data_IF_079888785226
#
_entry.id   IF_079888785226
#
_cell.length_a   1.000
_cell.length_b   1.000
_cell.length_c   1.000
_cell.angle_alpha   90.00
_cell.angle_beta   90.00
_cell.angle_gamma   90.00
#
_symmetry.space_group_name_H-M   'P 1'
#
loop_
_entity.id
_entity.type
_entity.pdbx_description
1 polymer ?
#
# COMPACT_ATOMS: atom_id res chain seq x y z
N UNK A 1 -10.61 7.88 22.33
CA UNK A 1 -11.69 8.28 22.61
C UNK A 1 -13.56 7.97 21.53
N UNK A 2 -13.01 9.10 21.02
CA UNK A 2 -14.34 9.42 19.96
C UNK A 2 -15.11 7.84 19.13
N UNK A 3 -14.22 6.91 19.04
CA UNK A 3 -15.18 5.22 18.24
C UNK A 3 -16.11 4.67 19.37
N UNK A 4 -15.33 4.49 20.87
CA UNK A 4 -15.72 3.71 21.81
C UNK A 4 -17.34 4.56 21.96
N UNK A 5 -18.63 3.63 22.11
CA UNK A 5 -19.65 4.66 22.38
C UNK A 5 -20.29 4.82 23.57
N UNK A 6 -19.30 4.13 24.25
CA UNK A 6 -19.43 4.61 25.46
C UNK A 6 -18.49 5.26 26.73
N UNK A 7 -17.74 5.66 25.18
CA UNK A 7 -16.26 7.02 25.85
C UNK A 7 -15.37 6.91 27.17
N UNK A 8 -14.92 5.20 27.07
CA UNK A 8 -14.36 4.68 28.37
C UNK A 8 -13.48 4.80 28.36
N UNK A 9 -12.47 4.56 27.17
CA UNK A 9 -11.05 4.65 27.30
C UNK A 9 -10.06 6.01 27.32
N UNK A 10 -9.50 6.46 28.69
CA UNK A 10 -8.81 7.66 29.01
C UNK A 10 -7.39 7.58 28.58
N UNK A 11 -6.69 8.55 28.59
CA UNK A 11 -5.36 9.17 28.68
C UNK A 11 -4.88 9.20 30.70
N UNK A 12 -3.48 8.62 30.50
CA UNK A 12 -2.85 8.22 31.42
C UNK A 12 -3.07 10.18 31.89
N UNK A 13 -2.39 10.38 33.03
CA UNK A 13 -1.90 11.68 33.73
C UNK A 13 -0.37 11.75 33.77
N UNK A 14 0.44 10.84 33.73
CA UNK A 14 1.47 11.07 34.48
C UNK A 14 2.29 11.81 33.42
N UNK A 15 1.99 10.86 31.90
CA UNK A 15 3.53 11.65 31.37
C UNK A 15 2.25 12.52 29.78
N UNK A 16 2.57 13.79 29.89
CA UNK A 16 1.72 14.39 29.26
C UNK A 16 2.24 14.72 27.49
N UNK A 17 3.43 14.26 27.18
CA UNK A 17 3.73 14.04 26.11
C UNK A 17 3.69 12.82 25.33
N UNK A 18 3.81 11.48 25.71
CA UNK A 18 3.31 10.60 25.25
C UNK A 18 2.22 9.73 26.28
N UNK A 19 1.04 10.03 26.42
CA UNK A 19 0.35 9.71 27.34
C UNK A 19 -0.58 8.26 26.86
N UNK A 20 -0.46 6.86 27.36
CA UNK A 20 -1.28 6.03 27.00
C UNK A 20 -2.51 6.14 27.06
N UNK A 21 -3.15 5.04 25.70
CA UNK A 21 -4.73 4.88 26.52
C UNK A 21 -4.91 3.65 27.11
N UNK A 22 -5.88 4.16 28.32
CA UNK A 22 -6.08 3.29 29.61
C UNK A 22 -7.08 3.15 29.53
N UNK A 23 -8.08 1.84 29.63
CA UNK A 23 -8.74 1.01 30.11
C UNK A 23 -9.31 0.22 30.89
N UNK A 24 -10.08 -0.45 31.50
CA UNK A 24 -10.77 -1.49 32.07
C UNK A 24 -9.94 -2.58 31.42
N UNK A 25 -9.45 -3.64 31.87
CA UNK A 25 -8.19 -4.75 31.46
C UNK A 25 -9.29 -5.70 31.89
N UNK A 26 -9.99 -6.21 32.04
CA UNK A 26 -11.07 -7.13 33.12
C UNK A 26 -10.08 -8.08 34.07
N UNK A 27 -9.19 -7.22 34.86
CA UNK A 27 -7.89 -8.03 35.18
C UNK A 27 -7.34 -8.84 34.47
N UNK A 28 -7.19 -8.99 33.39
CA UNK A 28 -6.81 -9.72 32.67
C UNK A 28 -5.60 -10.87 33.61
N UNK A 29 -4.55 -9.96 34.06
CA UNK A 29 -3.14 -10.73 34.79
C UNK A 29 -3.99 -11.59 36.11
N UNK A 30 -5.23 -11.42 36.50
CA UNK A 30 -5.86 -12.14 37.55
C UNK A 30 -6.36 -12.98 37.11
N UNK A 31 -6.77 -13.18 35.76
CA UNK A 31 -7.49 -13.81 35.21
C UNK A 31 -6.73 -15.02 34.83
N UNK A 32 -5.56 -14.98 34.11
CA UNK A 32 -4.80 -16.03 33.88
C UNK A 32 -4.11 -17.05 35.38
N UNK A 33 -4.03 -16.07 36.53
CA UNK A 33 -3.73 -16.98 38.02
C UNK A 33 -5.05 -17.71 38.15
N UNK A 34 -6.20 -17.82 37.48
CA UNK A 34 -7.28 -18.16 37.97
C UNK A 34 -8.05 -17.71 39.33
N UNK A 35 -7.58 -15.70 39.53
CA UNK A 35 -7.98 -15.17 40.25
C UNK A 35 -9.08 -14.14 40.02
N UNK A 36 -10.00 -14.02 40.69
CA UNK A 36 -11.53 -13.04 40.56
C UNK A 36 -10.75 -11.65 40.14
N UNK A 37 -11.27 -11.15 39.23
CA UNK A 37 -11.36 -9.64 39.03
C UNK A 37 -11.32 -8.54 40.17
N UNK A 38 -10.49 -7.81 40.49
CA UNK A 38 -10.13 -7.47 42.15
C UNK A 38 -11.46 -6.61 42.11
N UNK A 39 -12.12 -5.67 41.52
CA UNK A 39 -13.40 -5.21 41.83
C UNK A 39 -14.36 -6.01 42.20
N UNK A 40 -14.56 -6.98 41.30
CA UNK A 40 -15.50 -8.49 41.90
C UNK A 40 -14.86 -8.94 43.38
N UNK A 41 -14.25 -9.31 43.52
CA UNK A 41 -13.37 -9.70 44.88
C UNK A 41 -13.26 -8.97 45.76
N UNK A 42 -13.15 -7.25 45.48
CA UNK A 42 -13.22 -6.64 46.75
C UNK A 42 -14.73 -6.26 47.22
N UNK A 43 -16.12 -6.66 46.10
CA UNK A 43 -17.20 -5.50 46.66
C UNK A 43 -18.10 -6.70 47.74
N UNK A 44 -18.04 -6.14 49.08
CA UNK A 44 -18.81 -6.99 50.23
C UNK A 44 -19.83 -6.94 49.95
N UNK A 45 -20.96 -6.55 48.84
CA UNK A 45 -22.42 -6.69 48.65
C UNK A 45 -22.87 -7.56 47.64
N UNK A 46 -21.40 -7.65 47.07
CA UNK A 46 -22.21 -9.21 45.69
C UNK A 46 -22.54 -8.59 45.02
N UNK A 47 -22.50 -7.16 44.26
CA UNK A 47 -22.97 -6.33 43.34
C UNK A 47 -22.37 -6.56 42.33
N UNK A 48 -21.19 -6.92 42.20
CA UNK A 48 -20.57 -7.21 41.13
C UNK A 48 -20.26 -8.87 41.24
N UNK A 49 -20.48 -9.78 40.04
CA UNK A 49 -20.68 -11.07 39.97
C UNK A 49 -19.74 -11.40 38.41
N UNK A 50 -18.78 -12.30 38.71
CA UNK A 50 -18.42 -12.29 37.54
C UNK A 50 -17.90 -14.23 37.09
N UNK A 51 -18.26 -14.02 35.77
CA UNK A 51 -18.81 -15.60 35.55
C UNK A 51 -18.38 -15.91 33.77
N UNK A 52 -19.33 -16.74 33.25
CA UNK A 52 -19.82 -16.69 32.09
C UNK A 52 -20.83 -16.08 31.33
N UNK A 53 -20.98 -15.28 30.62
CA UNK A 53 -21.99 -14.19 30.17
C UNK A 53 -23.40 -14.94 30.14
N UNK A 54 -23.88 -16.20 29.62
CA UNK A 54 -24.73 -17.11 29.56
C UNK A 54 -25.30 -17.19 30.96
N UNK A 55 -24.52 -17.64 32.39
CA UNK A 55 -24.58 -17.61 33.03
C UNK A 55 -24.95 -16.38 33.84
N UNK A 56 -24.76 -15.38 33.75
CA UNK A 56 -24.71 -13.92 34.17
C UNK A 56 -25.81 -13.72 33.63
N UNK A 57 -26.97 -13.87 32.57
CA UNK A 57 -27.69 -13.29 32.01
C UNK A 57 -29.11 -14.55 32.70
N UNK A 58 -28.93 -15.43 33.03
CA UNK A 58 -29.61 -16.09 33.57
C UNK A 58 -29.81 -15.67 34.60
N UNK A 59 -28.85 -15.09 35.64
CA UNK A 59 -29.27 -14.78 37.18
C UNK A 59 -29.83 -13.28 37.18
N UNK A 60 -29.77 -12.59 36.11
CA UNK A 60 -29.62 -11.13 35.75
C UNK A 60 -31.48 -11.24 35.66
N UNK A 61 -31.68 -11.64 34.84
CA UNK A 61 -33.24 -12.02 34.55
C UNK A 61 -33.86 -13.17 36.05
N UNK A 62 -33.22 -13.46 36.46
CA UNK A 62 -34.00 -14.62 37.68
C UNK A 62 -33.93 -13.79 38.81
N UNK A 63 -33.04 -12.97 38.40
CA UNK A 63 -33.42 -11.17 39.91
C UNK A 63 -34.01 -10.18 39.19
N UNK A 64 -34.27 -10.02 38.15
CA UNK A 64 -35.73 -8.96 37.74
C UNK A 64 -36.85 -9.89 38.08
N UNK A 65 -37.12 -11.42 37.43
CA UNK A 65 -38.34 -11.47 38.10
C UNK A 65 -38.75 -11.81 39.60
N UNK A 66 -37.61 -12.07 40.27
CA UNK A 66 -37.66 -12.32 41.72
C UNK A 66 -38.26 -11.34 42.29
N UNK A 67 -37.80 -9.96 42.00
CA UNK A 67 -37.94 -8.68 42.56
C UNK A 67 -38.11 -7.25 41.84
N UNK A 68 -39.53 -7.71 40.80
CA UNK A 68 -40.03 -6.93 39.51
C UNK A 68 -40.23 -5.59 39.77
N UNK A 69 -40.60 -4.93 41.24
CA UNK A 69 -40.52 -3.75 41.72
C UNK A 69 -39.92 -2.88 42.13
N UNK A 70 -38.53 -3.88 41.75
CA UNK A 70 -36.75 -2.81 42.33
C UNK A 70 -36.22 -2.75 41.17
N UNK A 71 -36.49 -3.59 39.99
CA UNK A 71 -35.30 -3.61 38.57
C UNK A 71 -36.22 -3.07 37.50
N UNK A 72 -35.26 -2.29 36.70
CA UNK A 72 -36.25 -1.82 35.35
C UNK A 72 -36.25 -3.26 34.98
N UNK A 73 -37.22 -4.01 34.25
CA UNK A 73 -36.85 -4.94 33.15
C UNK A 73 -36.63 -4.41 32.03
N UNK A 74 -35.08 -4.71 32.06
CA UNK A 74 -34.34 -4.53 30.78
C UNK A 74 -32.54 -4.81 31.54
N UNK A 75 -31.95 -5.64 30.83
CA UNK A 75 -30.47 -5.85 31.08
C UNK A 75 -29.72 -5.04 30.38
N UNK A 76 -28.88 -3.74 30.86
CA UNK A 76 -28.48 -3.22 29.82
C UNK A 76 -26.80 -3.59 29.63
N UNK A 77 -26.53 -4.15 28.32
CA UNK A 77 -25.53 -4.83 27.61
C UNK A 77 -25.90 -5.74 27.45
N UNK A 78 -27.29 -6.47 27.11
CA UNK A 78 -27.27 -7.73 26.55
C UNK A 78 -27.64 -7.45 24.97
N UNK A 79 -28.01 -6.30 24.24
CA UNK A 79 -28.15 -5.96 23.01
C UNK A 79 -27.37 -5.00 22.93
N UNK A 80 -26.91 -4.47 23.08
CA UNK A 80 -26.56 -2.90 23.28
C UNK A 80 -25.13 -3.07 22.42
N UNK A 81 -25.01 -2.46 21.31
CA UNK A 81 -23.79 -2.76 20.56
C UNK A 81 -23.79 -3.88 20.05
N UNK A 82 -24.47 -4.90 19.81
CA UNK A 82 -24.35 -6.44 19.33
C UNK A 82 -24.10 -7.14 20.72
N UNK A 83 -24.46 -6.58 22.02
CA UNK A 83 -23.99 -7.22 23.14
C UNK A 83 -22.45 -6.96 23.59
N UNK A 84 -22.97 -6.68 25.40
CA UNK A 84 -21.44 -6.51 25.48
C UNK A 84 -20.77 -7.57 26.34
N UNK A 85 -19.53 -7.56 27.22
CA UNK A 85 -19.28 -8.65 28.30
C UNK A 85 -19.44 -7.42 29.71
N UNK A 86 -20.10 -6.81 29.64
CA UNK A 86 -20.75 -6.12 30.69
C UNK A 86 -21.79 -5.50 31.23
N UNK A 87 -22.84 -5.96 32.00
CA UNK A 87 -24.19 -6.24 32.41
C UNK A 87 -24.52 -5.20 32.78
N UNK A 88 -25.53 -4.39 33.28
CA UNK A 88 -25.99 -4.04 34.40
C UNK A 88 -27.56 -4.35 34.40
N UNK A 89 -28.57 -4.02 36.00
CA UNK A 89 -28.99 -4.28 36.14
C UNK A 89 -29.46 -2.45 37.12
N UNK A 90 -30.57 -1.72 37.13
CA UNK A 90 -30.95 -1.07 37.83
C UNK A 90 -32.20 -0.96 38.25
N UNK A 91 -32.05 0.35 39.55
CA UNK A 91 -34.22 0.39 39.83
C UNK A 91 -34.26 1.48 39.01
N UNK A 92 -33.26 1.74 38.82
CA UNK A 92 -33.93 3.44 38.08
C UNK A 92 -33.65 3.55 36.75
N UNK A 93 -34.63 4.01 35.34
CA UNK A 93 -33.77 4.14 33.99
C UNK A 93 -32.79 4.59 34.11
N UNK A 94 -31.57 3.77 32.79
CA UNK A 94 -30.44 3.73 32.61
C UNK A 94 -29.52 5.29 32.18
N UNK A 95 -31.00 5.89 31.42
CA UNK A 95 -30.27 7.65 31.49
C UNK A 95 -30.40 8.49 32.14
N UNK A 96 -31.13 8.00 33.74
CA UNK A 96 -30.15 8.74 35.15
C UNK A 96 -28.88 8.18 35.49
N UNK A 97 -28.44 7.00 35.02
CA UNK A 97 -27.55 6.31 35.42
C UNK A 97 -26.09 7.42 34.88
N UNK A 98 -26.90 8.04 33.62
CA UNK A 98 -25.70 8.53 32.73
C UNK A 98 -25.42 6.94 31.07
N UNK A 99 -26.28 6.39 31.68
CA UNK A 99 -26.09 5.12 30.44
C UNK A 99 -26.50 5.51 29.80
N UNK A 100 -26.30 5.04 28.33
CA UNK A 100 -27.07 5.39 26.97
C UNK A 100 -27.37 4.56 26.17
N UNK A 101 -28.48 4.96 26.14
CA UNK A 101 -29.82 4.28 25.35
C UNK A 101 -30.41 4.12 23.60
N UNK A 102 -29.28 5.28 23.45
CA UNK A 102 -29.32 5.02 22.07
C UNK A 102 -28.60 4.59 21.22
N UNK A 103 -27.49 3.34 21.35
CA UNK A 103 -26.59 2.74 20.61
C UNK A 103 -27.45 1.76 19.94
N UNK A 104 -28.63 0.89 19.80
CA UNK A 104 -29.18 0.10 18.92
C UNK A 104 -28.44 -1.23 19.37
N UNK A 105 -28.86 -2.09 18.44
CA UNK A 105 -28.60 -3.65 18.80
C UNK A 105 -27.46 -4.13 17.46
N UNK A 106 -26.93 -3.23 16.79
CA UNK A 106 -25.63 -3.75 15.95
C UNK A 106 -24.41 -3.31 16.41
N UNK A 107 -23.78 -4.93 15.93
CA UNK A 107 -22.62 -4.68 16.69
C UNK A 107 -21.53 -3.83 15.83
N UNK A 108 -20.32 -2.90 16.40
CA UNK A 108 -19.62 -1.84 15.77
C UNK A 108 -18.68 -2.60 15.04
N UNK A 109 -18.45 -3.82 15.09
CA UNK A 109 -17.53 -3.92 13.64
C UNK A 109 -18.51 -4.66 12.44
N UNK A 110 -19.42 -4.86 12.50
CA UNK A 110 -20.53 -4.75 11.10
C UNK A 110 -20.82 -3.55 10.32
N UNK A 111 -20.25 -2.16 11.04
CA UNK A 111 -20.09 -1.03 10.79
C UNK A 111 -19.29 -0.49 9.68
N UNK A 112 -17.78 -1.06 9.90
CA UNK A 112 -16.69 -1.34 9.44
C UNK A 112 -16.11 -2.34 8.55
N UNK A 113 -16.24 -3.30 8.41
CA UNK A 113 -15.92 -4.78 8.28
C UNK A 113 -16.42 -5.11 6.56
N UNK A 114 -16.99 -4.05 6.14
CA UNK A 114 -17.30 -4.10 4.32
C UNK A 114 -16.38 -3.40 3.95
N UNK A 115 -15.81 -2.26 4.47
CA UNK A 115 -15.05 -0.92 3.97
C UNK A 115 -13.15 -1.87 4.15
N UNK A 116 -13.01 -2.68 5.18
CA UNK A 116 -11.84 -3.52 5.89
C UNK A 116 -11.88 -4.61 4.98
N UNK A 117 -12.55 -5.27 4.05
CA UNK A 117 -12.61 -6.56 3.55
C UNK A 117 -12.46 -6.28 2.08
N UNK A 118 -12.36 -4.72 1.33
CA UNK A 118 -12.06 -4.23 0.18
C UNK A 118 -10.71 -4.19 0.68
N UNK A 119 -9.88 -3.77 1.67
CA UNK A 119 -8.21 -3.43 1.64
C UNK A 119 -7.37 -4.63 1.16
N UNK A 120 -7.14 -5.44 1.65
CA UNK A 120 -6.43 -6.28 0.99
C UNK A 120 -6.57 -6.49 -0.77
N UNK A 121 -7.68 -6.76 -1.57
CA UNK A 121 -7.97 -6.19 -2.32
C UNK A 121 -7.20 -5.13 -3.48
N UNK A 122 -7.20 -3.91 -2.91
CA UNK A 122 -7.05 -2.99 -3.36
C UNK A 122 -5.29 -3.18 -3.11
N UNK A 123 -4.57 -3.54 -2.11
CA UNK A 123 -3.63 -3.10 -1.88
C UNK A 123 -2.59 -4.47 -2.84
N UNK A 124 -3.34 -5.18 -3.18
CA UNK A 124 -3.06 -6.63 -3.65
C UNK A 124 -2.79 -6.26 -5.51
N UNK A 125 -3.94 -5.71 -5.54
CA UNK A 125 -3.81 -5.21 -7.51
C UNK A 125 -3.35 -4.04 -7.67
N UNK A 126 -3.13 -2.75 -6.74
CA UNK A 126 -1.61 -1.55 -7.24
C UNK A 126 -0.43 -2.28 -7.59
N UNK A 127 -0.05 -3.33 -6.52
CA UNK A 127 1.53 -3.62 -6.99
C UNK A 127 1.82 -4.38 -8.57
N UNK A 128 0.48 -5.15 -8.41
CA UNK A 128 0.56 -6.10 -9.83
C UNK A 128 0.37 -5.54 -10.91
N UNK A 129 -0.25 -4.04 -10.81
CA UNK A 129 -1.06 -3.47 -11.71
C UNK A 129 0.31 -2.54 -12.06
N UNK A 130 1.29 -1.82 -11.34
CA UNK A 130 2.22 -0.92 -11.19
C UNK A 130 3.46 -1.56 -12.09
N UNK A 131 4.12 -2.84 -11.67
CA UNK A 131 4.65 -3.93 -11.95
C UNK A 131 4.00 -4.06 -13.65
N UNK A 132 3.57 -4.33 -13.41
CA UNK A 132 2.30 -4.77 -14.86
C UNK A 132 3.04 -3.59 -15.94
N UNK A 133 2.95 -2.10 -15.33
CA UNK A 133 2.74 -1.09 -16.30
C UNK A 133 4.17 -1.00 -16.28
N UNK A 134 4.64 -0.71 -15.89
CA UNK A 134 6.39 -0.54 -15.34
C UNK A 134 7.51 -1.82 -16.26
N UNK A 135 6.67 -2.94 -16.32
CA UNK A 135 7.67 -4.15 -17.63
C UNK A 135 6.59 -3.90 -18.80
N UNK A 136 6.03 -3.08 -19.13
CA UNK A 136 5.21 -2.52 -20.45
C UNK A 136 6.26 -1.39 -21.29
N UNK A 137 6.63 -0.57 -20.22
CA UNK A 137 7.50 0.69 -20.40
C UNK A 137 8.36 0.43 -20.53
N UNK A 138 9.29 -0.31 -19.70
CA UNK A 138 10.47 -0.83 -20.30
C UNK A 138 10.87 -2.02 -21.45
N UNK A 139 9.72 -2.47 -21.43
CA UNK A 139 9.36 -3.08 -22.98
C UNK A 139 9.65 -2.01 -23.99
N UNK A 140 8.68 -1.16 -24.48
CA UNK A 140 8.64 -0.17 -25.22
C UNK A 140 10.22 0.42 -25.62
N UNK A 141 11.15 0.81 -24.23
CA UNK A 141 11.64 1.47 -24.17
C UNK A 141 12.83 0.57 -24.73
N UNK A 142 13.06 -0.49 -24.59
CA UNK A 142 14.36 -1.55 -25.40
C UNK A 142 13.87 -1.60 -26.79
N UNK A 143 12.25 -2.09 -27.20
CA UNK A 143 12.24 -1.88 -28.70
C UNK A 143 12.97 -0.76 -29.12
N UNK A 144 12.50 0.40 -28.91
CA UNK A 144 12.51 2.01 -29.49
C UNK A 144 13.78 2.17 -29.72
N UNK A 145 14.98 1.49 -28.56
CA UNK A 145 16.26 1.65 -28.66
C UNK A 145 17.06 0.49 -30.18
N UNK A 146 16.23 -0.83 -30.11
CA UNK A 146 16.51 -1.80 -30.82
C UNK A 146 16.07 -1.58 -32.47
N UNK A 147 15.44 -0.75 -32.47
CA UNK A 147 14.97 0.26 -34.02
C UNK A 147 15.90 1.10 -34.15
N UNK A 148 16.02 2.12 -33.22
CA UNK A 148 16.70 3.04 -33.26
C UNK A 148 18.58 2.45 -33.46
N UNK A 149 18.93 1.59 -32.84
CA UNK A 149 20.08 0.73 -33.35
C UNK A 149 20.29 0.57 -34.84
N UNK A 150 19.20 -0.62 -35.10
CA UNK A 150 19.04 -0.59 -36.54
C UNK A 150 19.06 0.11 -37.82
N UNK A 151 18.31 1.19 -37.25
CA UNK A 151 17.82 2.23 -38.55
C UNK A 151 19.45 3.50 -38.46
N UNK A 152 20.34 3.11 -37.47
CA UNK A 152 21.51 3.89 -37.17
C UNK A 152 22.12 2.96 -38.37
N UNK A 153 22.74 1.72 -37.68
CA UNK A 153 23.57 0.59 -38.48
C UNK A 153 23.08 0.93 -40.12
N UNK A 154 21.64 1.14 -40.73
CA UNK A 154 21.33 0.47 -42.16
C UNK A 154 21.98 1.88 -42.67
N UNK A 155 21.54 3.18 -41.72
CA UNK A 155 22.27 4.61 -42.43
C UNK A 155 23.97 4.89 -42.58
N UNK A 156 24.69 4.28 -41.53
CA UNK A 156 25.82 3.84 -41.44
C UNK A 156 26.55 3.20 -43.04
N UNK A 157 26.02 1.97 -43.01
CA UNK A 157 26.37 0.92 -43.86
C UNK A 157 25.93 1.56 -45.20
N UNK A 158 24.73 1.92 -45.63
CA UNK A 158 24.23 3.12 -46.52
C UNK A 158 25.21 4.73 -47.02
N UNK A 159 25.78 5.00 -46.02
CA UNK A 159 26.78 6.16 -46.12
C UNK A 159 28.24 5.35 -46.23
N UNK A 160 28.54 4.04 -46.07
CA UNK A 160 29.81 3.93 -46.51
C UNK A 160 29.63 2.96 -47.82
N UNK A 161 29.02 2.31 -48.24
CA UNK A 161 28.15 2.16 -49.66
C UNK A 161 28.73 3.15 -50.51
N UNK A 162 27.85 4.41 -50.29
CA UNK A 162 28.06 5.48 -51.16
C UNK A 162 29.98 6.16 -51.13
N UNK A 163 30.19 6.07 -49.59
CA UNK A 163 31.44 6.44 -49.66
C UNK A 163 32.83 6.01 -50.15
N UNK A 164 32.37 3.92 -50.48
CA UNK A 164 33.03 3.29 -51.45
C UNK A 164 33.26 3.55 -52.52
N UNK A 165 31.94 3.94 -53.36
CA UNK A 165 31.27 4.24 -54.92
C UNK A 165 32.08 5.30 -54.94
N UNK A 166 32.10 6.81 -54.43
CA UNK A 166 32.87 7.64 -54.80
C UNK A 166 33.79 7.78 -54.46
N UNK A 167 34.14 7.27 -53.52
CA UNK A 167 36.22 6.96 -53.32
C UNK A 167 36.67 6.14 -54.55
N UNK A 168 35.68 4.99 -55.55
CA UNK A 168 36.17 4.18 -56.27
C UNK A 168 36.07 5.18 -57.43
N UNK A 169 34.91 6.15 -57.64
CA UNK A 169 34.98 6.62 -59.02
C UNK A 169 35.95 8.13 -58.99
N UNK A 170 36.57 8.43 -57.47
CA UNK A 170 37.60 9.60 -57.42
C UNK A 170 38.61 8.84 -57.69
N UNK A 171 39.36 7.45 -57.34
CA UNK A 171 40.79 6.72 -57.66
C UNK A 171 40.47 6.75 -59.18
N UNK A 172 39.35 6.23 -59.72
CA UNK A 172 39.11 6.26 -61.13
C UNK A 172 39.58 7.53 -61.84
N UNK A 173 39.04 8.45 -61.74
CA UNK A 173 39.24 9.64 -62.20
C UNK A 173 40.70 9.97 -61.78
N UNK A 174 41.14 10.10 -60.75
CA UNK A 174 42.93 10.18 -60.16
C UNK A 174 43.68 9.43 -60.79
N UNK A 175 43.35 8.25 -61.48
CA UNK A 175 44.24 7.08 -62.36
C UNK A 175 44.72 7.94 -63.27
N UNK A 176 43.03 7.97 -64.08
CA UNK A 176 42.99 9.11 -65.39
C UNK A 176 43.64 10.15 -65.49
N UNK A 177 43.92 11.03 -64.78
CA UNK A 177 44.41 12.44 -64.36
C UNK A 177 46.13 11.87 -64.45
N UNK A 178 46.23 11.01 -63.73
CA UNK A 178 47.86 10.76 -63.85
C UNK A 178 48.49 10.26 -65.13
N UNK A 179 47.42 9.18 -65.86
CA UNK A 179 47.94 8.46 -67.51
C UNK A 179 47.87 10.05 -68.09
N UNK A 180 46.73 11.36 -68.13
CA UNK A 180 47.15 11.96 -68.71
C UNK A 180 48.26 12.98 -68.75
N UNK A 181 48.70 12.96 -67.38
CA UNK A 181 49.92 14.07 -67.31
C UNK A 181 51.12 13.04 -67.70
N UNK A 182 51.23 12.10 -67.14
CA UNK A 182 52.24 11.06 -67.81
C UNK A 182 52.44 10.83 -69.09
N UNK A 183 51.29 10.93 -70.34
CA UNK A 183 51.25 11.11 -71.64
C UNK A 183 52.41 12.76 -71.89
N UNK A 184 51.66 13.23 -71.00
CA UNK A 184 51.97 15.11 -71.34
C UNK A 184 53.58 14.80 -70.94
N UNK A 185 53.93 14.07 -69.63
CA UNK A 185 55.51 14.40 -69.60
C UNK A 185 56.00 13.50 -70.46
N UNK A 186 56.01 12.58 -71.09
CA UNK A 186 56.36 11.90 -72.32
C UNK A 186 56.53 12.30 -73.57
N UNK A 187 55.33 13.08 -73.70
CA UNK A 187 55.20 13.98 -75.17
C UNK A 187 56.12 15.38 -74.67
N UNK A 188 56.62 15.32 -73.64
CA UNK A 188 57.40 16.68 -73.41
C UNK A 188 59.09 15.91 -73.09
N UNK A 189 59.02 14.72 -72.61
CA UNK A 189 60.38 14.44 -72.67
C UNK A 189 60.69 14.15 -74.48
N UNK A 190 59.82 13.41 -74.98
CA UNK A 190 59.73 13.39 -76.83
C UNK A 190 60.33 15.02 -77.72
N UNK A 191 59.81 15.95 -77.27
CA UNK A 191 59.95 17.14 -77.58
C UNK A 191 61.87 18.23 -76.97
N UNK A 192 62.02 16.88 -75.97
CA UNK A 192 63.40 17.34 -74.94
C UNK A 192 63.98 16.73 -75.72
N UNK A 193 64.37 15.47 -76.41
CA UNK A 193 65.28 14.51 -76.85
C UNK A 193 65.18 15.20 -78.34
N UNK A 194 64.04 15.96 -78.81
CA UNK A 194 64.24 17.03 -80.01
C UNK A 194 65.11 18.21 -80.19
N UNK A 195 65.22 18.18 -78.89
CA UNK A 195 65.89 19.74 -78.37
C UNK A 195 67.42 19.52 -77.97
N UNK A 196 67.55 18.28 -78.17
CA UNK A 196 68.97 17.68 -77.49
C UNK A 196 69.88 16.79 -78.91
N UNK A 197 69.41 17.81 -80.08
CA UNK A 197 70.25 17.79 -81.42
C UNK A 197 70.83 18.97 -81.61
N UNK A 198 71.40 19.88 -80.77
CA UNK A 198 72.13 21.14 -80.82
C UNK A 198 72.87 21.50 -79.81
N UNK A 199 73.67 21.07 -79.27
CA UNK A 199 74.98 21.17 -78.91
C UNK A 199 76.43 20.44 -79.16
#
# INVERSE_FOLDING_TARGET
MMACPFEVPTYEYDDPYTPEVVKCTLCAPRLEKGLLPGCVESCPTESLIFGKRVDLLKIARARIEKYPERYVDHIYGEHEMGGTSWLYLSGVPFKELGLREDLGNTPAPKLTSGALHVIPMVVSLWPVFLAGMYGMAKRKDKVAEEEKAKAVAIAVKNTEDKASETLSLAMEKANKEKENILKRVERAKAKASKNGEEA
#
